data_IF_840214689832
#
_entry.id   IF_840214689832
#
_cell.length_a   1.000
_cell.length_b   1.000
_cell.length_c   1.000
_cell.angle_alpha   90.00
_cell.angle_beta   90.00
_cell.angle_gamma   90.00
#
_symmetry.space_group_name_H-M   'P 1'
#
loop_
_entity.id
_entity.type
_entity.pdbx_description
1 polymer ?
#
# COMPACT_ATOMS: atom_id res chain seq x y z
N UNK A 1 1.76 0.53 -34.76
CA UNK A 1 0.34 0.81 -33.94
C UNK A 1 0.06 -0.15 -33.34
N UNK A 2 0.00 -0.62 -32.44
CA UNK A 2 -0.55 -1.85 -31.50
C UNK A 2 -1.15 -0.60 -30.04
N UNK A 3 -2.21 -1.33 -29.71
CA UNK A 3 -3.00 -0.30 -28.49
C UNK A 3 -2.35 -1.52 -27.61
N UNK A 4 -1.75 -0.70 -26.91
CA UNK A 4 -1.18 -1.81 -25.52
C UNK A 4 -2.38 -1.25 -24.34
N UNK A 5 -3.44 -2.11 -24.60
CA UNK A 5 -4.52 -1.90 -23.50
C UNK A 5 -4.05 -3.46 -22.45
N UNK A 6 -3.17 -3.52 -22.03
CA UNK A 6 -2.33 -4.58 -21.61
C UNK A 6 -2.64 -4.56 -19.77
N UNK A 7 -4.04 -4.79 -19.45
CA UNK A 7 -4.56 -4.72 -18.27
C UNK A 7 -3.52 -5.13 -17.66
N UNK A 8 -2.61 -3.83 -16.23
CA UNK A 8 -2.64 -4.47 -15.46
C UNK A 8 -3.31 -4.46 -14.15
N UNK A 9 -3.08 -5.75 -13.54
CA UNK A 9 -4.12 -6.35 -13.12
C UNK A 9 -4.13 -5.21 -11.04
N UNK A 10 -5.14 -4.61 -11.06
CA UNK A 10 -5.52 -3.54 -10.06
C UNK A 10 -5.77 -4.38 -8.20
N UNK A 11 -4.43 -4.09 -7.57
CA UNK A 11 -5.04 -4.15 -6.39
C UNK A 11 -5.01 -2.85 -5.67
N UNK A 12 -5.97 -3.07 -4.33
CA UNK A 12 -5.99 -2.30 -3.42
C UNK A 12 -5.62 -3.01 -2.74
N UNK A 13 -4.76 -1.89 -1.58
CA UNK A 13 -4.46 -2.59 -0.57
C UNK A 13 -4.93 -1.76 0.93
N UNK A 14 -5.29 -2.73 1.72
CA UNK A 14 -5.66 -2.17 3.08
C UNK A 14 -4.86 -1.53 3.99
N UNK A 15 -5.14 -0.83 4.99
CA UNK A 15 -4.42 -0.33 5.86
C UNK A 15 -3.40 -1.76 6.28
N UNK A 16 -3.42 -2.58 7.09
CA UNK A 16 -3.32 -3.94 7.20
C UNK A 16 -1.82 -4.43 6.16
N UNK A 17 -1.95 -4.13 4.99
CA UNK A 17 -0.97 -4.43 4.16
C UNK A 17 0.24 -3.59 4.63
N UNK A 18 0.16 -2.32 4.38
CA UNK A 18 1.60 -1.25 4.06
C UNK A 18 1.98 -1.46 5.63
N UNK A 19 1.03 -1.34 6.75
CA UNK A 19 1.35 -1.29 8.24
C UNK A 19 2.11 -3.00 8.24
N UNK A 20 2.22 -3.47 7.85
CA UNK A 20 2.99 -5.10 7.94
C UNK A 20 3.95 -4.95 7.76
N UNK A 21 4.36 -4.34 7.02
CA UNK A 21 5.60 -3.98 6.58
C UNK A 21 7.05 -3.69 7.11
N UNK A 22 6.08 -2.83 8.38
CA UNK A 22 6.73 -2.47 9.64
C UNK A 22 7.11 -3.01 10.69
N UNK A 23 5.85 -3.96 10.74
CA UNK A 23 5.49 -4.29 12.31
C UNK A 23 6.66 -5.61 12.57
N UNK A 24 7.47 -5.06 13.07
CA UNK A 24 8.36 -6.24 13.73
C UNK A 24 7.59 -7.22 14.70
N UNK A 25 6.36 -7.01 15.31
CA UNK A 25 5.99 -7.69 16.61
C UNK A 25 5.42 -9.02 15.84
N UNK A 26 5.49 -9.16 14.55
CA UNK A 26 4.69 -10.20 13.97
C UNK A 26 6.07 -10.46 12.68
N UNK A 27 7.18 -10.86 12.78
CA UNK A 27 8.17 -11.45 11.64
C UNK A 27 7.99 -12.16 10.31
N UNK A 28 7.45 -13.05 10.47
CA UNK A 28 7.10 -13.65 9.53
C UNK A 28 5.91 -12.88 8.92
N UNK A 29 4.68 -12.14 9.23
CA UNK A 29 3.96 -11.83 8.82
C UNK A 29 4.60 -10.22 7.78
N UNK A 30 5.83 -9.73 8.31
CA UNK A 30 6.62 -8.70 7.79
C UNK A 30 7.49 -9.12 7.01
N UNK A 31 7.90 -10.19 6.66
CA UNK A 31 8.97 -10.45 5.91
C UNK A 31 7.97 -11.36 4.46
N UNK A 32 6.32 -11.28 4.93
CA UNK A 32 5.79 -12.32 3.72
C UNK A 32 5.63 -10.80 3.35
N UNK A 33 5.41 -9.55 3.71
CA UNK A 33 4.46 -8.86 3.12
C UNK A 33 6.19 -7.81 2.43
N UNK A 34 7.59 -7.84 2.97
CA UNK A 34 8.26 -7.07 2.48
C UNK A 34 8.74 -8.16 1.26
N UNK A 35 9.13 -9.48 0.92
CA UNK A 35 8.71 -10.36 -0.20
C UNK A 35 8.18 -9.93 -1.35
N UNK A 36 6.73 -9.66 -0.67
CA UNK A 36 6.01 -9.26 -1.97
C UNK A 36 6.33 -8.21 -2.42
N UNK A 37 6.24 -7.01 -1.13
CA UNK A 37 6.45 -5.58 -2.11
C UNK A 37 7.81 -5.73 -2.89
N UNK A 38 8.91 -6.50 -2.45
CA UNK A 38 9.76 -6.46 -3.43
C UNK A 38 9.95 -7.40 -4.87
N UNK A 39 9.53 -7.79 -5.19
CA UNK A 39 9.22 -8.72 -6.26
C UNK A 39 7.54 -8.82 -6.68
N UNK A 40 6.72 -8.67 -5.94
CA UNK A 40 5.45 -9.12 -6.56
C UNK A 40 4.99 -7.56 -6.89
N UNK A 41 5.27 -6.64 -5.95
CA UNK A 41 4.30 -5.30 -6.17
C UNK A 41 4.32 -5.16 -7.57
N UNK A 42 5.24 -5.14 -8.08
CA UNK A 42 5.68 -3.95 -9.58
C UNK A 42 5.14 -4.89 -10.61
N UNK A 43 3.95 -6.04 -10.52
CA UNK A 43 3.49 -6.43 -11.75
C UNK A 43 2.01 -5.60 -11.43
N UNK A 44 1.53 -4.75 -10.47
CA UNK A 44 0.07 -4.48 -10.31
C UNK A 44 0.17 -3.11 -10.50
N UNK A 45 -0.91 -2.70 -10.50
CA UNK A 45 -0.93 -0.93 -10.39
C UNK A 45 -1.69 -0.97 -8.43
N UNK A 46 -1.01 -0.41 -7.87
CA UNK A 46 -1.31 -0.58 -6.40
C UNK A 46 -2.73 1.04 -6.20
N UNK A 47 -3.17 0.49 -5.34
CA UNK A 47 -4.68 1.41 -5.04
C UNK A 47 -4.39 1.70 -3.29
N UNK A 48 -4.97 2.73 -2.76
CA UNK A 48 -5.15 2.70 -1.56
C UNK A 48 -6.16 3.52 -1.18
N UNK A 49 -6.95 3.39 -0.20
CA UNK A 49 -7.50 4.75 0.20
C UNK A 49 -7.15 5.50 0.45
N UNK A 50 -8.05 6.86 0.45
CA UNK A 50 -7.97 8.12 1.53
C UNK A 50 -8.03 7.18 2.94
N UNK A 51 -8.88 6.56 3.16
CA UNK A 51 -9.12 6.39 4.77
C UNK A 51 -8.11 6.15 5.12
N UNK A 52 -7.77 4.87 4.38
CA UNK A 52 -6.57 3.89 5.05
C UNK A 52 -5.30 5.13 5.02
N UNK A 53 -5.06 6.43 5.00
CA UNK A 53 -4.10 7.23 4.99
C UNK A 53 -4.26 8.07 6.12
N UNK A 54 -5.85 8.50 6.42
CA UNK A 54 -5.75 8.77 7.54
C UNK A 54 -5.41 8.33 8.86
N UNK A 55 -6.38 6.47 8.71
CA UNK A 55 -5.57 5.17 9.57
C UNK A 55 -4.27 5.38 9.94
N UNK A 56 -2.88 5.30 8.96
CA UNK A 56 -2.02 5.27 9.43
C UNK A 56 -1.34 6.75 9.73
N UNK A 57 -1.87 8.00 9.66
CA UNK A 57 -1.55 9.29 10.13
C UNK A 57 -2.19 9.61 11.22
N UNK A 58 -2.97 8.71 11.93
CA UNK A 58 -3.63 8.62 13.46
C UNK A 58 -2.65 7.94 14.01
N UNK A 59 -1.52 7.00 13.22
CA UNK A 59 -0.47 6.03 14.36
C UNK A 59 0.42 7.16 14.74
N UNK A 60 0.83 7.11 15.64
CA UNK A 60 1.72 7.62 16.78
C UNK A 60 2.96 7.10 16.97
N UNK A 61 3.42 6.10 16.20
CA UNK A 61 4.52 5.34 16.54
C UNK A 61 5.40 6.00 15.33
N UNK A 62 6.85 5.64 15.30
CA UNK A 62 7.50 5.88 14.51
C UNK A 62 7.82 5.38 12.99
N UNK A 63 7.20 4.01 13.21
CA UNK A 63 6.70 2.98 12.04
C UNK A 63 6.04 3.76 11.03
N UNK A 64 5.07 4.97 10.94
CA UNK A 64 3.87 5.79 10.94
C UNK A 64 4.83 6.38 9.19
N UNK A 65 5.99 7.01 9.79
CA UNK A 65 7.06 7.87 8.78
C UNK A 65 7.51 6.85 7.60
N UNK A 66 7.84 5.70 8.02
CA UNK A 66 8.34 4.78 6.87
C UNK A 66 7.12 3.73 6.20
N UNK A 67 5.91 3.50 6.26
CA UNK A 67 4.96 3.48 5.64
C UNK A 67 4.61 4.62 4.94
N UNK A 68 4.38 5.72 5.16
CA UNK A 68 3.78 6.54 4.44
C UNK A 68 5.11 7.27 3.19
N UNK A 69 6.61 6.56 3.61
CA UNK A 69 7.50 6.19 2.81
C UNK A 69 7.58 5.92 1.54
N UNK A 70 7.17 4.70 1.95
CA UNK A 70 6.77 2.88 0.90
C UNK A 70 5.75 3.77 0.13
N UNK A 71 4.96 3.91 0.71
CA UNK A 71 3.47 4.47 -0.46
C UNK A 71 3.52 5.63 -1.26
N UNK A 72 4.32 6.20 -0.77
CA UNK A 72 5.03 7.47 -1.93
C UNK A 72 6.36 7.10 -2.55
N UNK A 73 7.27 5.93 -2.20
CA UNK A 73 8.02 5.60 -3.25
C UNK A 73 7.71 4.91 -4.68
N UNK A 74 6.65 4.54 -4.10
CA UNK A 74 6.02 2.84 -5.50
C UNK A 74 5.23 3.33 -5.87
N UNK A 75 5.24 5.00 -6.21
CA UNK A 75 4.10 5.72 -7.11
C UNK A 75 2.83 5.04 -6.92
N UNK A 76 2.24 4.53 -5.08
CA UNK A 76 1.12 4.17 -4.82
C UNK A 76 -0.15 4.93 -4.78
N UNK A 77 -0.12 5.90 -5.61
CA UNK A 77 -1.39 7.05 -5.95
C UNK A 77 -1.74 7.36 -6.88
N UNK A 78 -2.89 6.03 -7.07
CA UNK A 78 -3.92 5.90 -7.49
C UNK A 78 -5.27 5.76 -6.11
N UNK A 79 -5.76 7.64 -6.03
CA UNK A 79 -6.25 7.38 -5.11
C UNK A 79 -7.95 6.83 -5.29
N UNK A 80 -8.41 6.37 -4.43
CA UNK A 80 -9.67 5.96 -4.88
C UNK A 80 -10.50 6.56 -3.44
N UNK A 81 -11.57 7.35 -3.79
CA UNK A 81 -12.25 8.11 -3.28
C UNK A 81 -13.10 7.43 -2.93
N UNK A 82 -13.16 6.43 -2.11
CA UNK A 82 -14.14 5.77 -1.10
C UNK A 82 -15.03 6.90 0.05
N UNK A 83 -15.92 7.68 -0.83
CA UNK A 83 -16.77 8.58 -0.24
C UNK A 83 -17.18 8.10 1.47
N UNK A 84 -16.95 8.84 2.23
CA UNK A 84 -17.36 8.96 3.30
C UNK A 84 -18.75 9.40 3.49
N UNK A 85 -19.65 8.44 3.66
CA UNK A 85 -20.96 8.07 3.71
C UNK A 85 -21.09 8.43 5.61
N UNK A 86 -21.11 9.88 6.14
CA UNK A 86 -21.46 10.22 7.28
C UNK A 86 -22.44 11.15 7.34
#
# INVERSE_FOLDING_TARGET
MADKNDKNIQLYLDTSIPSAFYDTSKPLRQLITQKWFENDAELYELFISTIAIDEIEEIKNIEKNKILKILSSKKMFNLLNCLKLR
#
